data_IF_873952905674
#
_entry.id   IF_873952905674
#
_cell.length_a   1.000
_cell.length_b   1.000
_cell.length_c   1.000
_cell.angle_alpha   90.00
_cell.angle_beta   90.00
_cell.angle_gamma   90.00
#
_symmetry.space_group_name_H-M   'P 1'
#
loop_
_entity.id
_entity.type
_entity.pdbx_description
1 polymer ?
#
# COMPACT_ATOMS: atom_id res chain seq x y z
N UNK A 1 25.26 8.69 -14.30
CA UNK A 1 25.86 7.17 -14.40
C UNK A 1 24.67 6.39 -14.44
N UNK A 2 23.70 5.88 -14.90
CA UNK A 2 22.57 5.08 -14.69
C UNK A 2 23.12 3.83 -13.80
N UNK A 3 23.23 3.27 -12.86
CA UNK A 3 23.41 1.96 -12.62
C UNK A 3 21.96 1.10 -12.66
N UNK A 4 22.27 0.18 -13.64
CA UNK A 4 21.89 -0.98 -13.53
C UNK A 4 21.13 -1.71 -12.93
N UNK A 5 20.37 -1.20 -11.82
CA UNK A 5 20.20 -2.14 -10.70
C UNK A 5 19.14 -3.10 -11.10
N UNK A 6 19.40 -3.93 -12.10
CA UNK A 6 18.41 -4.71 -13.26
C UNK A 6 19.04 -6.42 -12.14
N UNK A 7 18.56 -7.02 -11.46
CA UNK A 7 18.68 -8.77 -10.92
C UNK A 7 18.67 -9.28 -12.52
N UNK A 8 19.60 -9.22 -13.06
CA UNK A 8 19.74 -10.59 -14.15
C UNK A 8 19.79 -11.98 -13.56
N UNK A 9 19.01 -12.90 -13.64
CA UNK A 9 19.17 -14.18 -13.13
C UNK A 9 19.91 -15.04 -14.46
N UNK A 10 21.13 -15.11 -13.92
CA UNK A 10 22.04 -16.06 -14.41
C UNK A 10 21.48 -17.73 -14.59
N UNK A 11 21.04 -17.75 -16.15
CA UNK A 11 20.85 -19.34 -16.15
C UNK A 11 21.50 -20.26 -15.81
N UNK A 12 21.88 -20.49 -14.40
CA UNK A 12 22.48 -21.53 -13.26
C UNK A 12 21.95 -23.15 -13.96
N UNK A 13 22.33 -23.93 -14.52
CA UNK A 13 21.64 -25.49 -15.25
C UNK A 13 21.58 -26.19 -13.66
N UNK A 14 20.11 -26.40 -13.35
CA UNK A 14 20.01 -27.43 -11.88
C UNK A 14 20.59 -27.10 -11.36
N UNK A 15 20.77 -26.92 -9.95
CA UNK A 15 20.73 -27.01 -8.70
C UNK A 15 19.95 -28.80 -8.50
N UNK A 16 21.26 -29.73 -8.12
CA UNK A 16 20.93 -30.77 -7.77
C UNK A 16 19.94 -30.47 -6.25
N UNK A 17 19.01 -31.09 -6.80
CA UNK A 17 17.87 -31.01 -5.66
C UNK A 17 18.34 -31.64 -4.07
N UNK A 18 19.08 -31.53 -3.29
CA UNK A 18 19.51 -31.79 -2.42
C UNK A 18 18.97 -33.11 -1.34
N UNK A 19 19.76 -34.07 -1.45
CA UNK A 19 18.75 -35.02 -0.49
C UNK A 19 18.13 -34.98 0.81
N UNK A 20 18.09 -33.79 1.40
CA UNK A 20 17.61 -33.25 2.46
C UNK A 20 16.56 -32.55 2.11
N UNK A 21 16.55 -31.77 0.95
CA UNK A 21 15.27 -31.30 0.06
C UNK A 21 14.06 -32.44 -0.30
N UNK A 22 14.58 -33.43 -0.82
CA UNK A 22 14.01 -34.60 -1.22
C UNK A 22 13.36 -35.32 0.47
N UNK A 23 13.85 -35.41 1.30
CA UNK A 23 13.51 -35.82 2.67
C UNK A 23 12.51 -34.71 3.45
N UNK A 24 12.66 -33.58 3.20
CA UNK A 24 11.82 -32.74 3.80
C UNK A 24 10.43 -33.03 2.76
N UNK A 25 10.43 -33.08 1.49
CA UNK A 25 9.42 -33.04 0.72
C UNK A 25 8.67 -34.28 0.90
N UNK A 26 9.22 -35.41 1.20
CA UNK A 26 8.50 -36.59 1.20
C UNK A 26 7.85 -36.73 2.65
N UNK A 27 8.43 -35.92 3.64
CA UNK A 27 8.08 -35.93 5.07
C UNK A 27 6.92 -35.09 4.98
N UNK A 28 6.96 -33.80 4.59
CA UNK A 28 5.48 -32.79 4.15
C UNK A 28 4.19 -33.71 2.80
N UNK A 29 4.73 -34.53 2.39
CA UNK A 29 3.80 -35.12 1.61
C UNK A 29 2.99 -36.33 2.33
N UNK A 30 3.26 -37.09 2.82
CA UNK A 30 3.11 -37.62 4.00
C UNK A 30 2.02 -37.27 5.17
N UNK A 31 2.93 -36.13 5.65
CA UNK A 31 1.82 -35.94 6.77
C UNK A 31 0.36 -35.02 6.13
N UNK A 32 0.95 -34.02 5.25
CA UNK A 32 -0.41 -33.56 4.33
C UNK A 32 -1.50 -34.27 3.85
N UNK A 33 -0.84 -35.58 3.33
CA UNK A 33 -2.24 -36.54 2.79
C UNK A 33 -2.61 -37.31 4.04
N UNK A 34 -2.01 -37.42 5.39
CA UNK A 34 -2.27 -37.83 6.84
C UNK A 34 -3.44 -36.76 7.06
N UNK A 35 -3.38 -35.94 7.06
CA UNK A 35 -4.57 -34.50 7.31
C UNK A 35 -5.76 -34.77 6.53
N UNK A 36 -5.27 -35.18 5.29
CA UNK A 36 -6.23 -34.92 4.73
C UNK A 36 -7.23 -36.32 4.77
N UNK A 37 -6.88 -37.26 4.70
CA UNK A 37 -7.48 -38.47 5.13
C UNK A 37 -8.03 -38.36 6.39
N UNK A 38 -7.37 -38.12 7.47
CA UNK A 38 -8.02 -38.14 8.86
C UNK A 38 -9.04 -36.91 8.71
N UNK A 39 -9.32 -35.69 8.00
CA UNK A 39 -10.31 -34.56 8.25
C UNK A 39 -11.64 -35.37 7.31
N UNK A 40 -11.35 -36.29 6.23
CA UNK A 40 -12.39 -37.08 6.19
C UNK A 40 -12.90 -38.26 6.50
N UNK A 41 -11.68 -38.89 7.33
CA UNK A 41 -12.31 -39.95 8.42
C UNK A 41 -13.36 -38.95 9.48
N UNK A 42 -12.80 -38.00 10.15
CA UNK A 42 -13.59 -37.05 11.25
C UNK A 42 -15.02 -36.75 10.69
N UNK A 43 -15.27 -36.43 9.33
CA UNK A 43 -16.65 -36.11 8.86
C UNK A 43 -17.43 -37.39 8.21
N UNK A 44 -17.00 -38.10 8.30
CA UNK A 44 -17.53 -39.93 8.10
C UNK A 44 -18.31 -40.24 9.79
N UNK A 45 -17.05 -40.29 10.73
CA UNK A 45 -17.23 -40.71 11.84
C UNK A 45 -18.31 -39.53 12.73
N UNK A 46 -18.16 -38.69 12.28
CA UNK A 46 -18.77 -37.55 13.38
C UNK A 46 -20.64 -37.65 12.93
N UNK A 47 -20.69 -38.28 11.90
CA UNK A 47 -21.84 -38.65 11.11
C UNK A 47 -22.64 -39.87 11.05
N UNK A 48 -21.92 -41.04 11.88
CA UNK A 48 -22.19 -42.39 12.22
C UNK A 48 -23.86 -42.78 12.20
N UNK A 49 -24.49 -42.01 12.48
CA UNK A 49 -25.60 -42.20 13.05
C UNK A 49 -26.56 -41.41 11.98
N UNK A 50 -26.30 -40.89 11.32
CA UNK A 50 -26.63 -40.49 10.48
C UNK A 50 -27.21 -41.76 9.49
N UNK A 51 -28.55 -42.44 9.60
CA UNK A 51 -28.44 -43.57 8.52
C UNK A 51 -29.96 -43.17 7.09
N UNK A 52 -30.24 -44.06 6.43
CA UNK A 52 -30.59 -44.37 5.26
C UNK A 52 -31.64 -44.73 5.61
N UNK A 53 -33.28 -44.91 5.08
CA UNK A 53 -34.57 -45.42 5.16
C UNK A 53 -34.46 -46.57 5.43
N UNK A 54 -33.23 -47.78 4.55
CA UNK A 54 -33.04 -49.02 4.84
C UNK A 54 -31.89 -49.50 5.57
N UNK A 55 -31.20 -48.29 7.00
CA UNK A 55 -30.75 -48.64 7.71
C UNK A 55 -29.31 -48.78 7.38
N UNK A 56 -29.04 -48.27 6.25
CA UNK A 56 -27.45 -48.37 5.87
C UNK A 56 -27.02 -46.84 6.06
N UNK A 57 -25.77 -46.74 6.32
CA UNK A 57 -24.83 -45.38 6.53
C UNK A 57 -25.33 -44.53 5.40
N UNK A 58 -25.27 -43.21 5.52
CA UNK A 58 -25.73 -42.10 4.82
C UNK A 58 -24.24 -41.69 4.11
N UNK A 59 -23.40 -41.43 4.96
CA UNK A 59 -22.07 -41.11 4.27
C UNK A 59 -21.34 -42.38 4.38
N UNK A 60 -20.27 -42.26 2.95
CA UNK A 60 -19.74 -43.09 3.00
C UNK A 60 -18.03 -43.03 2.61
N UNK A 61 -17.10 -43.41 2.29
CA UNK A 61 -15.87 -43.32 1.83
C UNK A 61 -15.96 -44.24 0.10
N UNK A 62 -15.81 -43.33 -0.75
CA UNK A 62 -16.08 -43.42 -1.85
C UNK A 62 -14.99 -43.49 -2.38
N UNK A 63 -13.75 -43.90 -2.66
CA UNK A 63 -12.58 -44.05 -3.18
C UNK A 63 -12.05 -42.72 -3.20
N UNK A 64 -11.36 -42.27 -4.35
CA UNK A 64 -10.33 -40.85 -4.47
C UNK A 64 -10.98 -39.58 -5.37
N UNK A 65 -11.01 -38.46 -5.42
CA UNK A 65 -10.33 -37.57 -6.33
C UNK A 65 -9.25 -38.09 -7.07
N UNK A 66 -8.81 -37.86 -8.42
CA UNK A 66 -7.87 -37.77 -8.80
C UNK A 66 -6.53 -37.05 -7.91
N UNK A 67 -5.29 -37.64 -8.34
CA UNK A 67 -4.20 -36.97 -7.84
C UNK A 67 -4.30 -35.56 -8.74
N UNK A 68 -3.88 -35.05 -7.47
CA UNK A 68 -3.43 -32.79 -7.70
C UNK A 68 -2.31 -33.29 -6.97
N UNK A 69 -1.40 -31.99 -8.09
CA UNK A 69 -0.07 -31.87 -7.52
C UNK A 69 -0.68 -30.36 -7.18
N UNK A 70 0.17 -29.89 -5.34
CA UNK A 70 -0.16 -28.79 -5.10
C UNK A 70 1.52 -28.28 -4.79
N UNK A 71 1.15 -27.37 -5.30
CA UNK A 71 2.62 -25.73 -5.27
C UNK A 71 3.02 -25.49 -3.57
N UNK A 72 4.21 -25.97 -3.07
CA UNK A 72 4.15 -25.14 -1.68
C UNK A 72 5.59 -24.64 -2.04
N UNK A 73 5.97 -23.95 -0.53
CA UNK A 73 7.14 -23.64 -0.93
C UNK A 73 8.60 -24.23 -0.43
N UNK A 74 8.21 -25.30 0.18
CA UNK A 74 9.34 -26.11 -0.23
C UNK A 74 9.17 -27.14 -1.92
N UNK A 75 8.64 -26.88 -2.46
CA UNK A 75 7.79 -27.48 -4.01
C UNK A 75 6.50 -28.38 -3.94
N UNK A 76 6.53 -28.64 -5.49
CA UNK A 76 5.53 -29.58 -5.37
C UNK A 76 4.98 -30.82 -4.57
N UNK A 77 3.83 -30.88 -4.18
CA UNK A 77 2.91 -31.93 -3.23
C UNK A 77 2.44 -32.70 -4.08
N UNK A 78 2.40 -33.80 -4.62
CA UNK A 78 1.19 -35.01 -4.93
C UNK A 78 0.42 -35.48 -4.09
N UNK A 79 -0.84 -35.39 -3.77
CA UNK A 79 -1.77 -35.54 -2.86
C UNK A 79 -3.48 -35.84 -3.74
N UNK A 80 -3.75 -36.97 -2.86
CA UNK A 80 -5.20 -37.85 -3.30
C UNK A 80 -6.44 -37.56 -2.51
N UNK A 81 -7.33 -36.83 -2.46
CA UNK A 81 -7.92 -36.37 -1.66
C UNK A 81 -8.96 -37.47 -1.28
N UNK A 82 -9.38 -38.10 0.25
CA UNK A 82 -10.71 -39.50 -0.48
C UNK A 82 -12.05 -38.50 -0.67
N UNK A 83 -12.71 -39.02 -1.20
CA UNK A 83 -14.32 -39.02 -1.44
C UNK A 83 -15.19 -39.33 -0.37
N UNK A 84 -15.86 -38.66 0.52
CA UNK A 84 -17.13 -38.45 1.48
C UNK A 84 -18.27 -38.47 0.70
N UNK A 85 -19.34 -39.22 0.34
CA UNK A 85 -20.18 -39.75 -0.57
C UNK A 85 -21.41 -39.26 0.27
N UNK A 86 -22.46 -38.62 0.19
CA UNK A 86 -23.52 -38.27 0.94
C UNK A 86 -24.43 -39.41 -0.20
N UNK A 87 -25.25 -40.69 0.17
CA UNK A 87 -25.90 -41.56 -0.39
C UNK A 87 -27.04 -40.65 -0.53
N UNK A 88 -27.89 -39.93 0.03
CA UNK A 88 -29.04 -39.22 -0.30
C UNK A 88 -28.68 -37.85 -1.61
N UNK A 89 -27.41 -37.23 -1.40
CA UNK A 89 -27.28 -36.53 -2.46
C UNK A 89 -27.46 -35.21 -2.15
N UNK A 90 -27.88 -34.95 -1.18
CA UNK A 90 -28.25 -33.23 -0.76
C UNK A 90 -26.80 -32.80 0.16
N UNK A 91 -25.92 -33.49 0.28
CA UNK A 91 -24.80 -32.64 0.59
C UNK A 91 -23.37 -33.02 0.18
N UNK A 92 -22.61 -32.25 0.12
CA UNK A 92 -21.65 -32.45 -0.38
C UNK A 92 -20.22 -32.00 0.19
N UNK A 93 -19.35 -32.77 0.85
CA UNK A 93 -18.28 -32.57 1.32
C UNK A 93 -17.24 -31.52 0.56
N UNK A 94 -16.99 -30.32 1.18
CA UNK A 94 -15.51 -29.54 1.01
C UNK A 94 -14.71 -29.27 2.18
N UNK A 95 -13.66 -29.92 1.55
CA UNK A 95 -12.14 -29.87 2.59
C UNK A 95 -11.98 -28.26 3.18
N UNK A 96 -11.56 -28.23 4.05
CA UNK A 96 -11.50 -27.32 4.73
C UNK A 96 -9.24 -27.22 4.94
N UNK A 97 -8.62 -28.11 4.57
CA UNK A 97 -7.37 -28.51 4.73
C UNK A 97 -7.04 -28.21 2.79
N UNK A 98 -7.49 -29.06 2.01
CA UNK A 98 -7.48 -28.79 0.42
C UNK A 98 -8.52 -28.24 -0.35
N UNK A 99 -9.08 -27.44 -0.08
CA UNK A 99 -10.33 -26.36 -1.02
C UNK A 99 -10.64 -27.49 -2.15
N UNK A 100 -11.77 -27.50 -2.55
CA UNK A 100 -12.23 -27.61 -4.29
C UNK A 100 -11.19 -26.81 -5.57
N UNK A 101 -10.61 -27.07 -6.15
CA UNK A 101 -9.48 -26.48 -7.40
C UNK A 101 -8.51 -26.13 -6.96
N UNK A 102 -7.75 -25.88 -5.52
CA UNK A 102 -6.78 -25.45 -4.99
C UNK A 102 -5.34 -26.41 -5.62
N UNK A 103 -4.43 -25.60 -6.05
CA UNK A 103 -3.39 -26.13 -6.77
C UNK A 103 -1.69 -25.38 -5.93
N UNK A 104 -2.10 -24.79 -5.42
CA UNK A 104 -0.79 -24.29 -4.64
C UNK A 104 -1.45 -23.07 -2.91
N UNK A 105 -0.71 -22.97 -2.13
CA UNK A 105 -0.69 -22.89 -1.18
C UNK A 105 -0.34 -21.14 -1.34
N UNK A 106 -1.73 -20.50 0.03
CA UNK A 106 -1.58 -18.75 0.00
C UNK A 106 -0.17 -18.58 -0.17
N UNK A 107 0.52 -18.55 0.55
CA UNK A 107 1.82 -18.56 1.00
C UNK A 107 2.27 -17.91 -0.47
N UNK A 108 2.85 -18.84 -1.47
CA UNK A 108 3.07 -19.12 -2.67
C UNK A 108 2.65 -17.84 -3.31
N UNK A 109 1.42 -17.37 -3.68
CA UNK A 109 0.52 -16.44 -4.26
C UNK A 109 0.78 -14.88 -3.26
N UNK A 110 1.79 -14.94 -2.16
CA UNK A 110 2.21 -13.79 -1.70
C UNK A 110 3.87 -13.28 -2.27
N UNK A 111 4.35 -14.15 -2.49
CA UNK A 111 5.77 -14.16 -2.92
C UNK A 111 5.77 -13.36 -4.31
N UNK A 112 4.40 -12.94 -4.97
CA UNK A 112 4.44 -13.02 -6.38
C UNK A 112 4.27 -11.04 -6.42
N UNK A 113 3.65 -10.79 -5.67
CA UNK A 113 3.51 -9.13 -5.20
C UNK A 113 4.99 -8.85 -4.99
N UNK A 114 5.50 -9.64 -3.96
CA UNK A 114 7.23 -9.69 -3.47
C UNK A 114 7.90 -9.34 -4.78
N UNK A 115 8.12 -10.33 -5.51
CA UNK A 115 9.08 -9.77 -6.48
C UNK A 115 8.69 -9.18 -7.41
N UNK A 116 7.41 -8.40 -7.40
CA UNK A 116 6.99 -6.88 -8.42
C UNK A 116 7.50 -6.03 -7.53
N UNK A 117 7.59 -5.82 -6.18
CA UNK A 117 8.54 -4.68 -5.39
C UNK A 117 9.27 -4.65 -5.28
N UNK A 118 9.87 -5.69 -5.44
CA UNK A 118 11.73 -5.95 -5.88
C UNK A 118 12.50 -6.03 -6.72
N UNK A 119 11.61 -5.69 -8.07
CA UNK A 119 11.57 -5.07 -9.23
C UNK A 119 11.94 -6.45 -10.44
N UNK A 120 11.59 -8.04 -10.07
CA UNK A 120 11.89 -8.56 -11.17
C UNK A 120 11.07 -8.02 -11.89
N UNK A 121 11.07 -8.74 -13.83
CA UNK A 121 10.42 -8.11 -14.67
C UNK A 121 9.37 -9.71 -14.94
N UNK A 122 8.01 -9.17 -14.85
CA UNK A 122 6.67 -10.19 -15.27
C UNK A 122 7.37 -11.13 -15.93
N UNK A 123 8.32 -11.14 -17.08
CA UNK A 123 8.73 -12.09 -17.74
C UNK A 123 9.71 -13.07 -16.95
N UNK A 124 10.56 -12.56 -16.13
CA UNK A 124 11.65 -13.34 -15.40
C UNK A 124 10.80 -14.04 -14.11
N UNK A 125 9.96 -14.06 -13.53
CA UNK A 125 8.74 -14.60 -12.67
C UNK A 125 8.95 -16.02 -12.38
N UNK A 126 8.94 -16.53 -13.74
CA UNK A 126 8.84 -18.13 -13.81
C UNK A 126 10.50 -18.46 -13.21
N UNK A 127 11.04 -17.50 -13.88
CA UNK A 127 12.83 -18.12 -13.59
C UNK A 127 13.05 -17.94 -11.95
N UNK A 128 13.13 -16.48 -11.60
CA UNK A 128 13.14 -16.44 -10.27
C UNK A 128 12.29 -17.40 -9.12
N UNK A 129 11.13 -17.54 -9.89
CA UNK A 129 10.41 -18.80 -8.80
C UNK A 129 10.80 -20.30 -8.88
N UNK A 130 10.96 -20.47 -10.18
CA UNK A 130 11.86 -21.90 -10.16
C UNK A 130 13.14 -22.36 -9.41
N UNK A 131 13.73 -20.86 -9.30
CA UNK A 131 15.01 -20.77 -8.57
C UNK A 131 14.96 -21.43 -7.11
N UNK A 132 13.57 -20.80 -6.80
CA UNK A 132 13.48 -20.78 -5.16
C UNK A 132 12.09 -22.41 -4.88
N UNK A 133 11.35 -22.62 -5.89
CA UNK A 133 10.55 -23.49 -5.63
C UNK A 133 10.72 -24.96 -6.50
N UNK A 134 11.90 -24.95 -7.53
CA UNK A 134 12.38 -25.77 -8.19
C UNK A 134 11.72 -25.82 -9.84
N UNK A 135 12.29 -26.42 -10.57
CA UNK A 135 11.75 -26.79 -12.06
C UNK A 135 10.61 -27.23 -12.56
N UNK A 136 10.13 -28.01 -11.76
CA UNK A 136 8.64 -28.15 -11.80
C UNK A 136 7.71 -27.79 -10.71
N UNK A 137 8.12 -26.10 -10.74
CA UNK A 137 6.72 -25.41 -10.14
C UNK A 137 6.29 -24.81 -11.40
N UNK A 138 5.42 -25.58 -12.27
CA UNK A 138 4.50 -25.50 -13.47
C UNK A 138 3.72 -24.40 -13.59
N UNK A 139 3.04 -23.88 -12.15
CA UNK A 139 1.62 -23.54 -11.48
C UNK A 139 1.75 -21.84 -11.75
N UNK A 140 2.60 -21.52 -12.14
CA UNK A 140 3.06 -19.86 -12.57
C UNK A 140 3.44 -19.76 -13.62
N UNK A 141 3.13 -19.76 -14.56
CA UNK A 141 2.73 -19.24 -16.36
C UNK A 141 1.80 -18.53 -16.21
N UNK A 142 2.40 -17.62 -17.33
CA UNK A 142 1.69 -16.29 -17.77
C UNK A 142 0.33 -15.95 -17.61
N UNK A 143 -0.58 -17.20 -17.76
CA UNK A 143 -1.62 -17.09 -17.06
C UNK A 143 -2.22 -17.15 -15.92
N UNK A 144 -1.50 -17.90 -15.29
CA UNK A 144 -1.43 -17.50 -13.77
C UNK A 144 -1.38 -15.73 -13.08
N UNK A 145 -0.71 -15.16 -13.79
CA UNK A 145 -0.17 -13.81 -13.69
C UNK A 145 -1.24 -12.97 -13.81
N UNK A 146 -2.18 -13.30 -14.54
CA UNK A 146 -3.62 -12.85 -15.28
C UNK A 146 -4.25 -12.93 -14.18
N UNK A 147 -4.71 -14.28 -13.61
CA UNK A 147 -5.57 -14.97 -12.82
C UNK A 147 -5.09 -14.02 -11.21
N UNK A 148 -4.02 -13.77 -10.85
CA UNK A 148 -3.43 -13.11 -9.89
C UNK A 148 -4.01 -11.40 -9.49
N UNK A 149 -3.74 -11.19 -11.08
CA UNK A 149 -4.31 -9.47 -11.12
C UNK A 149 -5.98 -9.61 -10.82
N UNK A 150 -6.77 -10.47 -11.32
CA UNK A 150 -7.92 -10.56 -10.73
C UNK A 150 -8.20 -10.70 -8.98
N UNK A 151 -7.11 -11.41 -8.67
CA UNK A 151 -7.22 -11.83 -7.27
C UNK A 151 -6.79 -10.26 -6.46
N UNK A 152 -6.09 -9.29 -7.06
CA UNK A 152 -5.52 -8.51 -6.74
C UNK A 152 -7.04 -7.20 -6.91
N UNK A 153 -7.52 -7.45 -8.07
CA UNK A 153 -8.89 -6.47 -8.27
C UNK A 153 -10.20 -7.02 -7.02
N UNK A 154 -10.11 -7.99 -6.87
CA UNK A 154 -11.14 -8.16 -5.98
C UNK A 154 -10.72 -7.82 -4.28
N UNK A 155 -9.37 -7.70 -3.97
CA UNK A 155 -8.71 -7.58 -2.51
C UNK A 155 -8.74 -5.78 -2.91
N UNK A 156 -8.26 -4.94 -3.94
CA UNK A 156 -8.91 -3.78 -4.48
C UNK A 156 -10.38 -3.55 -3.81
N UNK A 157 -11.33 -4.05 -4.21
CA UNK A 157 -12.37 -3.96 -4.16
C UNK A 157 -13.24 -3.97 -3.02
N UNK A 158 -12.38 -4.82 -2.23
CA UNK A 158 -13.17 -5.10 -0.67
C UNK A 158 -12.19 -4.18 0.30
N UNK A 159 -11.24 -3.91 -0.36
CA UNK A 159 -10.24 -3.02 0.73
C UNK A 159 -11.02 -1.37 0.45
N UNK A 160 -11.39 -0.96 -0.85
CA UNK A 160 -11.80 0.08 -1.27
C UNK A 160 -13.20 0.35 -0.56
N UNK A 161 -13.96 -0.32 0.03
CA UNK A 161 -15.33 -0.21 0.18
C UNK A 161 -15.59 -0.70 1.24
N UNK A 162 -14.42 -0.64 2.32
CA UNK A 162 -14.29 -1.46 3.86
C UNK A 162 -14.41 -0.20 4.38
N UNK A 163 -15.24 -0.60 5.58
CA UNK A 163 -15.86 0.24 6.92
C UNK A 163 -14.73 1.11 7.39
N UNK A 164 -14.95 2.29 7.69
CA UNK A 164 -13.52 3.86 8.44
C UNK A 164 -14.38 3.80 9.47
N UNK A 165 -15.53 3.63 10.08
CA UNK A 165 -16.58 4.22 11.22
C UNK A 165 -15.27 4.03 12.55
N UNK A 166 -14.52 3.42 12.58
CA UNK A 166 -13.65 3.30 14.06
C UNK A 166 -12.47 3.80 13.78
N UNK A 167 -12.10 4.52 11.89
CA UNK A 167 -10.73 4.78 11.84
C UNK A 167 -11.06 6.35 12.50
N UNK A 168 -9.80 6.65 13.15
CA UNK A 168 -9.60 8.45 13.55
C UNK A 168 -8.31 8.14 13.19
N UNK A 169 -8.14 9.64 12.52
CA UNK A 169 -6.92 9.99 12.04
C UNK A 169 -6.39 11.46 12.36
N UNK A 170 -5.46 11.47 12.98
CA UNK A 170 -4.69 12.72 13.36
C UNK A 170 -4.46 13.40 12.46
N UNK A 171 -3.78 13.02 11.30
CA UNK A 171 -3.30 14.07 10.11
C UNK A 171 -3.51 13.01 8.93
N UNK A 172 -3.49 13.77 8.28
CA UNK A 172 -3.56 13.02 6.34
C UNK A 172 -2.41 13.69 5.75
N UNK A 173 -1.75 12.88 4.77
CA UNK A 173 -0.56 13.19 3.90
C UNK A 173 -1.63 13.16 2.30
N UNK A 174 -1.95 13.88 1.83
CA UNK A 174 -2.47 14.23 0.25
C UNK A 174 -1.25 14.59 -0.72
N UNK A 175 -1.15 13.31 -1.64
CA UNK A 175 -0.29 13.68 -2.85
C UNK A 175 -1.13 12.88 -4.39
N UNK A 176 -0.61 13.52 -5.30
CA UNK A 176 -1.17 13.36 -6.68
C UNK A 176 0.09 12.73 -7.31
N UNK A 177 -0.24 11.15 -7.72
CA UNK A 177 0.91 10.58 -8.23
C UNK A 177 0.46 9.72 -9.61
N UNK A 178 1.72 10.46 -10.55
CA UNK A 178 1.68 10.08 -11.82
C UNK A 178 2.09 8.91 -12.36
N UNK A 179 1.70 8.14 -13.29
CA UNK A 179 2.24 6.78 -13.36
C UNK A 179 2.27 6.56 -14.91
N UNK A 180 2.80 5.91 -15.85
CA UNK A 180 2.83 5.51 -16.87
C UNK A 180 2.36 4.39 -17.56
N UNK A 181 1.13 4.68 -18.11
CA UNK A 181 0.08 3.37 -18.68
C UNK A 181 0.63 2.97 -19.92
N UNK A 182 0.59 1.62 -20.18
CA UNK A 182 1.41 1.20 -21.42
C UNK A 182 0.07 1.60 -23.05
N UNK A 183 -1.22 1.55 -22.60
CA UNK A 183 -2.00 1.66 -23.15
C UNK A 183 -2.72 2.90 -23.54
N UNK A 184 -2.31 4.18 -22.91
CA UNK A 184 -2.91 5.34 -22.93
C UNK A 184 -1.72 6.13 -22.82
N UNK A 185 -1.48 7.38 -24.13
CA UNK A 185 -0.77 8.17 -24.25
C UNK A 185 -1.22 9.59 -22.92
N UNK A 186 -2.43 9.35 -21.93
CA UNK A 186 -2.39 10.09 -20.64
C UNK A 186 -2.05 9.21 -19.37
N UNK A 187 -1.29 9.72 -18.61
CA UNK A 187 -0.62 9.62 -17.79
C UNK A 187 -1.33 9.90 -16.17
N UNK A 188 -1.98 8.75 -16.00
CA UNK A 188 -3.36 8.95 -14.85
C UNK A 188 -2.35 9.49 -13.47
N UNK A 189 -2.95 10.55 -12.79
CA UNK A 189 -2.84 10.68 -11.68
C UNK A 189 -3.63 9.81 -10.65
N UNK A 190 -2.47 9.37 -9.86
CA UNK A 190 -3.66 8.70 -8.71
C UNK A 190 -3.52 9.20 -7.51
N UNK A 191 -4.59 9.61 -7.07
CA UNK A 191 -5.02 10.24 -5.80
C UNK A 191 -4.39 9.68 -4.74
N UNK A 192 -3.36 9.82 -3.55
CA UNK A 192 -3.39 8.76 -2.48
C UNK A 192 -3.39 9.69 -1.24
N UNK A 193 -4.32 8.82 -0.37
CA UNK A 193 -4.43 9.58 0.82
C UNK A 193 -4.00 8.76 1.94
N UNK A 194 -3.15 8.87 2.53
CA UNK A 194 -2.04 8.44 3.46
C UNK A 194 -2.92 9.18 5.20
N UNK A 195 -2.66 8.13 5.86
CA UNK A 195 -2.96 8.79 7.31
C UNK A 195 -2.75 8.31 8.56
N UNK A 196 -2.30 8.69 10.05
CA UNK A 196 -1.85 8.32 11.37
C UNK A 196 -2.89 8.54 11.94
N UNK A 197 -3.02 7.27 12.31
CA UNK A 197 -3.88 6.76 13.35
C UNK A 197 -3.51 7.11 14.95
N UNK A 198 -4.47 7.10 16.05
CA UNK A 198 -4.28 7.72 17.42
C UNK A 198 -2.71 7.17 18.12
N UNK A 199 -1.62 6.21 17.98
CA UNK A 199 -0.86 4.83 18.21
C UNK A 199 0.04 5.78 17.18
N UNK A 200 0.08 6.63 16.42
CA UNK A 200 0.85 7.24 14.97
C UNK A 200 1.64 6.02 13.72
N UNK A 201 0.43 4.98 13.78
CA UNK A 201 0.98 4.24 12.97
C UNK A 201 0.16 4.57 11.58
N UNK A 202 0.83 5.14 10.71
CA UNK A 202 0.65 4.86 9.34
C UNK A 202 0.03 4.19 8.81
N UNK A 203 -1.13 4.21 7.85
CA UNK A 203 -1.60 3.49 6.61
C UNK A 203 -2.30 4.43 5.68
N UNK A 204 -2.42 3.56 4.56
CA UNK A 204 -3.26 4.13 3.44
C UNK A 204 -4.79 4.15 3.98
N UNK A 205 -5.43 5.45 3.36
CA UNK A 205 -6.99 5.30 3.97
C UNK A 205 -7.59 5.15 2.45
N UNK A 206 -7.02 5.59 1.34
CA UNK A 206 -7.71 5.83 -0.14
C UNK A 206 -6.89 5.83 -1.32
N UNK A 207 -7.03 5.38 -2.29
CA UNK A 207 -5.97 5.39 -3.29
C UNK A 207 -7.53 5.32 -4.66
N UNK A 208 -7.29 6.41 -5.04
CA UNK A 208 -7.61 6.39 -6.72
C UNK A 208 -7.50 6.38 -7.50
N UNK A 209 -7.45 6.17 -8.94
CA UNK A 209 -7.31 6.45 -10.05
C UNK A 209 -7.40 7.72 -10.70
N UNK A 210 -7.76 8.55 -10.28
CA UNK A 210 -8.09 9.61 -10.41
C UNK A 210 -7.72 10.07 -11.65
N UNK A 211 -8.87 11.12 -12.79
CA UNK A 211 -8.89 10.86 -14.03
C UNK A 211 -7.45 12.51 -14.43
N UNK A 212 -7.65 13.71 -13.63
CA UNK A 212 -6.46 14.38 -12.91
C UNK A 212 -6.80 14.78 -11.43
N UNK A 213 -5.58 15.86 -11.04
CA UNK A 213 -5.80 16.08 -9.38
C UNK A 213 -6.64 17.76 -9.85
N UNK A 214 -8.04 17.68 -10.24
CA UNK A 214 -9.18 18.37 -10.26
C UNK A 214 -9.91 18.59 -8.65
N UNK A 215 -10.69 19.60 -8.11
CA UNK A 215 -11.32 19.16 -6.99
C UNK A 215 -12.43 17.87 -6.97
N UNK A 216 -12.75 18.31 -8.13
CA UNK A 216 -13.71 16.99 -8.38
C UNK A 216 -13.37 15.61 -8.02
N UNK A 217 -12.51 15.37 -8.61
CA UNK A 217 -11.73 13.85 -8.19
C UNK A 217 -11.27 13.37 -6.44
N UNK A 218 -10.69 15.10 -6.02
CA UNK A 218 -10.54 14.87 -4.55
C UNK A 218 -11.82 14.58 -3.83
N UNK A 219 -12.94 15.79 -4.51
CA UNK A 219 -13.85 15.49 -3.71
C UNK A 219 -15.07 14.23 -3.76
N UNK A 220 -14.22 13.72 -4.72
CA UNK A 220 -15.42 12.12 -5.28
C UNK A 220 -14.53 10.74 -4.09
N UNK A 221 -13.37 11.10 -4.07
CA UNK A 221 -12.55 10.60 -3.46
C UNK A 221 -12.94 10.84 -1.57
N UNK A 222 -12.92 12.13 -1.15
CA UNK A 222 -13.37 12.53 0.26
C UNK A 222 -14.72 12.11 0.84
N UNK A 223 -15.93 11.92 -0.65
CA UNK A 223 -17.14 11.60 -0.42
C UNK A 223 -17.20 10.35 0.06
N UNK A 224 -16.38 9.39 -0.60
CA UNK A 224 -16.37 8.28 -0.62
C UNK A 224 -15.80 7.79 0.82
N UNK A 225 -14.57 8.25 0.95
CA UNK A 225 -14.05 7.98 2.32
C UNK A 225 -15.14 8.54 3.58
N UNK A 226 -15.55 9.27 3.59
CA UNK A 226 -16.76 9.68 4.46
C UNK A 226 -17.89 8.73 4.32
N UNK A 227 -18.51 8.52 3.08
CA UNK A 227 -19.69 7.46 3.04
C UNK A 227 -19.52 6.29 3.65
N UNK A 228 -18.10 5.81 3.52
CA UNK A 228 -17.65 4.24 4.24
C UNK A 228 -17.37 4.99 6.06
N UNK A 229 -17.93 5.43 6.45
CA UNK A 229 -17.81 6.01 7.49
C UNK A 229 -17.16 6.76 8.38
N UNK A 230 -16.10 7.51 7.92
CA UNK A 230 -14.99 8.84 8.13
C UNK A 230 -15.60 9.62 8.41
N UNK A 231 -16.42 10.05 9.22
CA UNK A 231 -17.35 11.25 9.50
C UNK A 231 -16.53 12.73 9.86
N UNK A 232 -15.24 12.54 10.62
CA UNK A 232 -14.68 13.65 10.76
C UNK A 232 -12.92 13.53 10.79
N UNK A 233 -12.78 14.37 9.86
CA UNK A 233 -11.36 15.00 9.36
C UNK A 233 -10.32 14.56 10.51
N UNK A 234 -9.14 14.78 10.12
CA UNK A 234 -8.17 14.65 10.20
C UNK A 234 -7.69 16.47 11.39
N UNK A 235 -6.79 16.50 12.29
CA UNK A 235 -6.56 17.90 12.68
C UNK A 235 -6.07 18.73 11.71
N UNK A 236 -5.04 17.77 10.79
CA UNK A 236 -3.69 18.63 9.76
C UNK A 236 -4.27 17.99 8.84
N UNK A 237 -4.35 18.56 7.53
CA UNK A 237 -3.76 17.94 6.19
C UNK A 237 -2.59 18.06 5.57
N UNK A 238 -1.41 17.43 5.08
CA UNK A 238 -0.73 17.80 5.01
C UNK A 238 -0.47 17.66 3.16
N UNK A 239 -0.46 18.83 2.24
CA UNK A 239 -0.11 18.36 0.57
C UNK A 239 0.65 19.08 -0.23
N UNK A 240 0.67 19.26 -1.52
CA UNK A 240 1.42 20.09 -2.51
C UNK A 240 0.39 21.14 -2.19
N UNK A 241 0.88 22.46 -3.34
CA UNK A 241 -0.14 23.29 -3.65
C UNK A 241 -0.98 23.49 -4.78
N UNK A 242 -1.37 22.15 -4.98
CA UNK A 242 -2.44 21.73 -5.77
C UNK A 242 -3.73 22.11 -5.43
N UNK A 243 -4.53 22.56 -5.89
CA UNK A 243 -5.26 23.72 -5.15
C UNK A 243 -6.97 22.99 -5.16
N UNK A 244 -6.82 21.35 -6.17
CA UNK A 244 -7.49 20.86 -5.97
C UNK A 244 -8.19 19.90 -4.88
N UNK A 245 -7.18 19.46 -3.92
CA UNK A 245 -7.47 18.93 -2.90
C UNK A 245 -7.88 19.79 -1.87
N UNK A 246 -7.31 21.13 -1.39
CA UNK A 246 -7.70 21.78 -0.41
C UNK A 246 -8.75 22.44 -0.78
N UNK A 247 -9.30 22.93 -1.85
CA UNK A 247 -10.56 23.52 -2.35
C UNK A 247 -11.94 21.61 -1.68
N UNK A 248 -11.45 20.77 -2.12
CA UNK A 248 -12.62 19.92 -1.81
C UNK A 248 -12.55 19.29 -0.29
N UNK A 249 -11.08 19.65 0.37
CA UNK A 249 -11.06 19.72 1.67
C UNK A 249 -11.54 20.28 2.40
N UNK A 250 -11.84 21.90 2.24
CA UNK A 250 -12.84 22.86 2.98
C UNK A 250 -13.99 22.59 3.03
N UNK A 251 -14.47 21.75 1.74
CA UNK A 251 -16.04 21.74 1.67
C UNK A 251 -16.25 20.29 2.41
N UNK A 252 -15.51 19.74 2.49
CA UNK A 252 -15.58 17.96 3.12
C UNK A 252 -15.45 17.83 4.65
N UNK A 253 -14.45 18.68 5.00
CA UNK A 253 -13.61 18.34 6.00
C UNK A 253 -13.18 19.50 6.82
N UNK A 254 -14.45 20.50 6.80
CA UNK A 254 -14.07 22.39 7.33
C UNK A 254 -13.31 22.52 8.67
N UNK A 255 -13.27 21.65 9.12
CA UNK A 255 -12.12 21.91 11.05
C UNK A 255 -10.86 20.94 10.37
N UNK A 256 -10.49 21.25 9.42
CA UNK A 256 -9.30 20.71 9.05
C UNK A 256 -8.17 22.06 9.07
N UNK A 257 -6.97 22.00 9.70
CA UNK A 257 -6.07 23.17 9.36
C UNK A 257 -5.37 22.09 8.25
N UNK A 258 -4.60 23.24 7.63
CA UNK A 258 -3.77 22.99 6.28
C UNK A 258 -2.50 23.26 6.71
N UNK A 259 -1.44 22.34 5.70
CA UNK A 259 -0.41 22.75 5.73
C UNK A 259 0.09 22.12 4.44
N UNK A 260 0.97 22.84 3.99
CA UNK A 260 1.37 22.88 2.93
C UNK A 260 3.12 22.48 2.76
N UNK A 261 3.13 21.74 1.95
CA UNK A 261 4.20 20.70 1.93
C UNK A 261 5.54 21.63 1.58
N UNK A 262 6.28 21.79 2.34
CA UNK A 262 7.92 22.37 1.84
C UNK A 262 8.56 22.21 1.04
N UNK A 263 8.78 20.79 0.81
CA UNK A 263 9.60 20.31 -0.42
C UNK A 263 9.44 20.72 -1.95
N UNK A 264 8.25 20.61 -1.98
CA UNK A 264 7.42 20.65 -2.87
C UNK A 264 6.97 22.50 -3.05
N UNK A 265 7.17 23.51 -2.12
CA UNK A 265 6.80 24.59 -1.94
C UNK A 265 8.46 24.97 -2.55
N UNK A 266 9.58 24.14 -2.00
CA UNK A 266 11.37 24.99 -1.94
C UNK A 266 11.37 24.87 -3.49
N UNK A 267 10.63 23.45 -4.51
CA UNK A 267 10.58 23.41 -5.62
C UNK A 267 10.44 24.21 -6.86
N UNK A 268 8.88 24.49 -6.35
CA UNK A 268 8.25 25.67 -7.00
C UNK A 268 8.84 27.28 -6.64
N UNK A 269 9.63 27.21 -5.85
CA UNK A 269 10.06 28.59 -5.56
C UNK A 269 11.43 28.41 -6.56
N UNK A 270 12.68 27.13 -6.46
CA UNK A 270 13.62 27.20 -7.31
C UNK A 270 13.24 27.36 -8.56
N UNK A 271 12.31 26.79 -9.38
CA UNK A 271 11.95 27.00 -10.90
C UNK A 271 11.86 28.24 -10.97
N UNK A 272 11.76 28.97 -10.17
CA UNK A 272 11.31 30.40 -10.78
C UNK A 272 13.08 31.04 -10.72
N UNK A 273 14.22 30.38 -10.46
CA UNK A 273 15.33 31.06 -9.88
C UNK A 273 15.78 30.32 -11.14
N UNK A 274 17.27 31.47 -11.44
CA UNK A 274 18.42 31.17 -12.22
C UNK A 274 19.20 29.89 -11.52
N UNK A 275 19.54 29.05 -12.19
CA UNK A 275 20.34 27.75 -11.65
C UNK A 275 21.25 28.46 -10.22
N UNK A 276 22.13 29.42 -10.79
CA UNK A 276 23.64 30.13 -9.78
C UNK A 276 23.10 30.26 -8.90
N UNK A 277 21.88 30.63 -8.38
CA UNK A 277 21.61 31.54 -7.39
C UNK A 277 20.79 30.47 -6.59
N UNK A 278 19.99 29.56 -7.03
CA UNK A 278 19.52 28.07 -6.17
C UNK A 278 19.87 27.88 -4.74
N UNK A 279 21.50 27.52 -5.03
CA UNK A 279 22.25 26.80 -3.87
C UNK A 279 22.04 27.95 -2.53
N UNK A 280 22.03 28.82 -2.55
CA UNK A 280 22.18 30.09 -1.77
C UNK A 280 20.54 30.72 -1.27
N UNK A 281 19.44 30.54 -2.29
CA UNK A 281 18.41 30.73 -1.68
C UNK A 281 17.44 29.72 -1.18
N UNK A 282 18.10 28.70 -1.80
CA UNK A 282 17.64 26.66 -1.09
C UNK A 282 18.08 27.32 0.93
N UNK A 283 19.45 27.72 0.75
CA UNK A 283 19.59 27.78 2.09
C UNK A 283 18.65 28.57 2.84
N UNK A 284 18.57 29.86 2.61
CA UNK A 284 17.66 30.67 3.17
C UNK A 284 15.88 30.04 3.44
N UNK A 285 15.59 29.38 2.00
CA UNK A 285 14.56 29.04 2.36
C UNK A 285 14.36 27.70 3.47
N UNK A 286 15.72 27.39 3.82
CA UNK A 286 15.46 26.03 4.90
C UNK A 286 16.13 26.67 6.03
N UNK A 287 16.19 28.09 6.30
CA UNK A 287 16.12 29.03 7.46
C UNK A 287 15.10 28.97 8.54
N UNK A 288 13.90 29.39 6.98
CA UNK A 288 12.64 29.66 7.74
C UNK A 288 11.79 28.38 8.37
N UNK A 289 11.84 27.50 7.86
CA UNK A 289 10.89 25.86 8.15
C UNK A 289 11.59 25.23 9.33
N UNK A 290 13.14 25.38 8.90
CA UNK A 290 13.79 24.74 10.06
C UNK A 290 13.75 25.86 11.19
N UNK A 291 13.79 27.08 11.49
CA UNK A 291 13.61 27.96 12.44
C UNK A 291 13.06 27.16 14.25
N UNK A 292 13.54 27.92 14.79
CA UNK A 292 13.25 26.69 16.15
C UNK A 292 11.45 27.69 16.44
N UNK A 293 11.12 28.76 16.40
CA UNK A 293 9.80 29.23 16.55
C UNK A 293 9.38 29.76 15.11
N UNK A 294 7.62 29.87 15.22
CA UNK A 294 7.16 30.93 14.40
C UNK A 294 7.50 32.55 13.91
N UNK A 295 8.07 32.97 15.16
CA UNK A 295 8.90 34.54 14.98
C UNK A 295 9.41 34.00 14.31
N UNK A 296 10.51 33.12 14.27
CA UNK A 296 11.72 33.26 13.75
C UNK A 296 11.85 32.84 12.30
N UNK A 297 10.56 31.74 12.00
CA UNK A 297 10.27 31.55 10.68
C UNK A 297 9.71 33.02 9.98
N UNK A 298 9.41 33.94 10.43
CA UNK A 298 8.78 35.17 9.95
C UNK A 298 9.69 35.87 9.31
N UNK A 299 10.87 35.92 10.61
CA UNK A 299 11.81 37.22 10.46
C UNK A 299 12.59 36.40 9.44
N UNK A 300 13.04 35.21 9.26
CA UNK A 300 13.78 34.30 7.90
C UNK A 300 12.93 34.51 6.70
N UNK A 301 11.41 34.49 6.86
CA UNK A 301 10.58 34.53 5.68
C UNK A 301 10.86 36.47 4.80
N UNK A 302 10.63 37.74 5.53
CA UNK A 302 10.67 38.53 5.50
C UNK A 302 12.36 39.02 5.02
N UNK A 303 13.65 38.06 5.07
CA UNK A 303 14.68 38.44 4.76
C UNK A 303 14.79 38.16 3.69
N UNK A 304 14.39 36.55 3.53
CA UNK A 304 13.76 36.66 1.88
C UNK A 304 13.33 37.52 1.10
N UNK A 305 12.44 37.72 1.34
CA UNK A 305 11.32 38.44 0.81
C UNK A 305 11.91 40.09 0.37
N UNK A 306 13.02 40.76 1.23
CA UNK A 306 13.60 41.99 0.97
C UNK A 306 14.97 41.91 0.05
N UNK A 307 15.44 40.59 0.33
CA UNK A 307 16.79 39.90 -0.72
C UNK A 307 16.78 39.30 -2.02
N UNK A 308 15.33 38.89 -2.14
CA UNK A 308 15.06 38.32 -3.72
C UNK A 308 13.58 38.51 -3.98
N UNK A 309 12.83 39.93 -3.39
CA UNK A 309 11.80 40.38 -3.85
C UNK A 309 12.26 41.64 -5.15
N UNK A 310 13.07 41.71 -4.89
CA UNK A 310 13.70 43.26 -6.21
C UNK A 310 14.16 42.58 -7.43
N UNK A 311 14.43 41.03 -7.58
CA UNK A 311 15.24 40.87 -8.23
C UNK A 311 14.22 39.82 -9.55
N UNK A 312 13.91 39.08 -8.24
CA UNK A 312 13.09 37.54 -8.54
C UNK A 312 11.56 37.73 -8.36
N UNK A 313 10.89 38.81 -8.45
CA UNK A 313 9.92 38.81 -8.22
C UNK A 313 8.46 37.60 -7.84
N UNK A 314 8.60 37.15 -9.16
CA UNK A 314 7.90 35.76 -9.18
C UNK A 314 8.21 34.37 -8.02
N UNK A 315 9.29 34.48 -7.74
CA UNK A 315 9.47 33.16 -6.80
C UNK A 315 9.29 33.78 -5.43
N UNK A 316 8.85 35.22 -5.17
CA UNK A 316 8.39 35.98 -3.96
C UNK A 316 7.08 36.18 -4.11
N UNK A 317 5.91 36.15 -5.25
CA UNK A 317 4.91 35.85 -5.44
C UNK A 317 4.45 34.62 -4.77
N UNK A 318 5.32 33.58 -5.91
CA UNK A 318 5.17 32.03 -5.08
C UNK A 318 5.04 31.87 -3.61
N UNK A 319 6.20 32.50 -3.09
CA UNK A 319 6.18 31.79 -1.59
C UNK A 319 4.78 32.61 -1.34
N UNK A 320 4.71 33.88 -1.16
CA UNK A 320 3.74 34.53 -0.72
C UNK A 320 2.01 33.80 -0.69
N UNK A 321 1.99 33.37 -1.73
CA UNK A 321 0.70 32.77 -1.59
C UNK A 321 -0.23 32.01 -0.84
N UNK A 322 1.03 31.60 -0.14
CA UNK A 322 0.80 30.31 0.92
C UNK A 322 1.28 30.08 2.10
N UNK A 323 1.44 32.07 2.30
CA UNK A 323 2.35 32.20 4.07
C UNK A 323 1.16 31.36 5.10
N UNK A 324 0.12 31.71 4.98
CA UNK A 324 -0.41 31.59 6.23
C UNK A 324 -0.43 29.76 6.67
N UNK A 325 -0.55 29.46 5.55
CA UNK A 325 -0.34 27.65 5.60
C UNK A 325 0.67 27.04 5.76
N UNK A 326 1.73 27.40 5.33
CA UNK A 326 3.44 27.08 5.43
C UNK A 326 3.44 26.58 6.76
N UNK A 327 3.27 27.74 7.88
CA UNK A 327 3.60 27.42 9.50
C UNK A 327 2.53 26.72 10.13
N UNK A 328 1.57 26.29 9.63
CA UNK A 328 0.85 25.99 10.21
C UNK A 328 1.31 24.82 11.18
N UNK A 329 2.37 23.91 10.84
CA UNK A 329 2.80 23.09 11.57
C UNK A 329 3.44 23.35 13.03
N UNK A 330 3.88 25.02 13.50
CA UNK A 330 4.23 25.59 14.22
C UNK A 330 3.43 25.43 15.66
N UNK A 331 1.99 24.97 14.86
CA UNK A 331 0.59 24.38 16.53
C UNK A 331 0.45 22.98 16.47
N UNK A 332 1.14 22.82 16.27
CA UNK A 332 1.64 20.98 16.52
C UNK A 332 3.14 20.62 17.07
N UNK A 333 2.95 19.41 17.91
CA UNK A 333 4.12 19.03 18.52
C UNK A 333 5.28 19.32 17.92
N UNK A 334 6.58 19.49 18.49
CA UNK A 334 8.03 19.80 17.78
C UNK A 334 8.00 18.70 17.31
N UNK A 335 7.68 17.38 18.20
CA UNK A 335 8.49 15.56 17.42
C UNK A 335 7.79 15.10 16.29
N UNK A 336 6.56 15.92 15.57
CA UNK A 336 5.76 15.69 14.85
C UNK A 336 6.86 16.73 13.47
N UNK A 337 6.90 17.76 13.73
CA UNK A 337 7.14 18.43 12.70
C UNK A 337 8.07 17.98 11.46
N UNK A 338 9.05 17.01 11.55
CA UNK A 338 9.91 16.43 10.74
C UNK A 338 8.28 15.32 9.37
N UNK A 339 7.87 15.13 10.02
CA UNK A 339 6.51 14.16 9.38
C UNK A 339 5.21 15.17 8.85
N UNK A 340 5.19 16.27 9.50
CA UNK A 340 4.18 17.34 8.94
C UNK A 340 4.16 18.22 7.70
N UNK A 341 5.53 18.92 8.05
CA UNK A 341 5.74 20.09 7.25
C UNK A 341 6.05 19.79 5.70
N UNK A 342 5.98 18.26 5.41
CA UNK A 342 6.20 17.37 4.09
C UNK A 342 5.55 16.11 3.70
N UNK A 343 5.22 15.95 2.62
CA UNK A 343 4.26 15.07 2.26
C UNK A 343 5.49 13.64 1.93
N UNK A 344 6.85 14.20 2.15
CA UNK A 344 8.03 13.02 2.40
C UNK A 344 7.11 11.48 2.93
N UNK A 345 6.24 11.31 3.85
CA UNK A 345 5.51 9.82 4.28
C UNK A 345 5.04 9.20 2.72
N UNK A 346 4.24 9.84 2.05
CA UNK A 346 4.12 9.73 0.71
C UNK A 346 5.17 9.09 -0.37
N UNK A 347 5.82 10.35 -0.39
CA UNK A 347 6.66 10.15 -1.32
C UNK A 347 7.58 9.50 -1.56
N UNK A 348 8.19 8.93 -0.50
CA UNK A 348 9.34 8.04 0.26
C UNK A 348 8.84 6.50 -0.38
N UNK A 349 7.39 6.19 0.10
CA UNK A 349 6.45 5.21 0.22
C UNK A 349 6.30 5.02 -1.55
N UNK A 350 6.17 5.86 -2.43
CA UNK A 350 5.82 5.93 -3.70
C UNK A 350 7.17 5.97 -4.90
N UNK A 351 8.08 6.35 -4.09
CA UNK A 351 9.08 6.36 -5.07
C UNK A 351 9.84 5.00 -5.30
N UNK A 352 9.43 4.07 -4.76
CA UNK A 352 10.20 2.86 -5.00
C UNK A 352 8.53 1.97 -6.06
N UNK A 353 7.58 2.44 -5.77
CA UNK A 353 6.54 1.95 -6.69
C UNK A 353 6.87 2.80 -7.88
N UNK A 354 6.86 3.89 -8.18
CA UNK A 354 7.21 5.30 -9.83
C UNK A 354 8.52 4.19 -10.08
N UNK A 355 9.63 4.09 -9.57
CA UNK A 355 10.68 2.67 -9.97
C UNK A 355 10.59 2.02 -10.79
N UNK A 356 9.67 1.21 -9.92
CA UNK A 356 9.19 -0.59 -10.20
C UNK A 356 8.22 0.01 -11.41
N UNK A 357 7.17 0.81 -11.65
CA UNK A 357 6.18 0.70 -12.68
C UNK A 357 7.17 1.00 -14.11
N UNK A 358 8.16 1.68 -13.58
CA UNK A 358 8.98 2.57 -14.96
C UNK A 358 9.50 1.63 -15.77
N UNK A 359 10.10 -0.06 -14.46
CA UNK A 359 11.20 -0.81 -15.65
C UNK A 359 10.16 -1.91 -16.01
N UNK A 360 8.65 -1.71 -15.36
CA UNK A 360 8.26 -3.20 -15.85
C UNK A 360 6.80 -2.82 -17.09
N UNK A 361 7.18 -1.39 -17.79
CA UNK A 361 6.72 -0.85 -19.09
C UNK A 361 4.89 -0.69 -18.82
N UNK A 362 4.81 -0.83 -17.63
CA UNK A 362 2.80 -0.20 -17.11
C UNK A 362 2.28 -1.71 -16.82
N UNK A 363 1.17 -1.85 -16.45
CA UNK A 363 0.39 -3.09 -15.80
C UNK A 363 -0.76 -3.55 -17.38
N UNK A 364 -1.02 -2.62 -18.69
CA UNK A 364 -1.60 -2.75 -19.53
C UNK A 364 -3.34 -1.72 -19.24
N UNK A 365 -3.76 -2.34 -18.59
CA UNK A 365 -5.27 -1.27 -18.29
C UNK A 365 -5.16 -0.54 -17.02
N UNK A 366 -5.74 0.69 -17.29
CA UNK A 366 -5.63 1.70 -15.66
C UNK A 366 -6.42 0.81 -14.42
N UNK A 367 -6.97 -0.01 -14.57
CA UNK A 367 -7.39 -0.60 -13.06
C UNK A 367 -6.36 -1.71 -12.36
N UNK A 368 -5.42 -2.33 -13.52
CA UNK A 368 -4.22 -3.48 -13.36
C UNK A 368 -3.46 -2.43 -12.60
N UNK A 369 -2.95 -1.37 -13.26
CA UNK A 369 -2.02 -0.32 -12.80
C UNK A 369 -2.72 0.02 -11.65
N UNK A 370 -3.61 0.78 -10.92
CA UNK A 370 -3.97 0.99 -9.86
C UNK A 370 -4.35 -0.05 -8.38
N UNK A 371 -4.65 -1.39 -8.73
CA UNK A 371 -4.52 -2.66 -8.21
C UNK A 371 -3.53 -2.60 -8.34
N UNK A 372 -2.17 -3.00 -8.39
CA UNK A 372 -0.33 -2.67 -8.38
C UNK A 372 -0.29 -2.14 -8.01
N UNK A 373 -0.09 -0.87 -7.88
CA UNK A 373 -0.04 0.34 -6.85
C UNK A 373 -0.72 0.38 -5.55
N UNK A 374 -1.97 -0.06 -5.24
CA UNK A 374 -2.59 -0.33 -4.06
C UNK A 374 -1.38 -1.72 -3.40
N UNK A 375 -1.23 -2.84 -3.91
CA UNK A 375 -0.30 -4.02 -3.36
C UNK A 375 0.64 -3.05 -2.78
N UNK A 376 1.60 -2.68 -3.61
CA UNK A 376 2.51 -2.09 -3.49
C UNK A 376 2.88 -1.35 -2.60
N UNK A 377 1.62 -0.40 -2.26
CA UNK A 377 1.25 0.52 -0.92
C UNK A 377 1.26 -0.27 0.30
N UNK A 378 0.60 -1.81 0.04
CA UNK A 378 0.22 -2.31 0.91
C UNK A 378 1.06 -2.86 2.14
N UNK A 379 2.08 -3.32 0.99
CA UNK A 379 3.72 -3.93 1.40
C UNK A 379 4.43 -3.02 1.88
N UNK A 380 4.17 -1.46 0.95
CA UNK A 380 5.05 -0.72 2.25
C UNK A 380 4.70 -0.44 3.26
N UNK A 381 3.45 0.05 3.48
CA UNK A 381 3.19 0.26 4.54
C UNK A 381 3.63 -0.61 5.99
N UNK A 382 3.50 -1.90 5.75
CA UNK A 382 4.26 -2.38 6.60
C UNK A 382 5.68 -2.19 7.24
N UNK A 383 6.39 -1.29 6.33
CA UNK A 383 7.80 -0.58 7.09
C UNK A 383 7.45 0.88 7.28
N UNK A 384 6.23 1.11 7.34
CA UNK A 384 6.27 3.61 7.62
C UNK A 384 6.87 3.28 8.61
N UNK A 385 7.75 4.08 9.39
CA UNK A 385 8.00 4.68 10.80
C UNK A 385 6.48 5.29 11.16
N UNK A 386 6.01 4.80 12.62
CA UNK A 386 5.80 5.67 13.38
C UNK A 386 5.68 7.00 13.37
N UNK A 387 4.97 8.02 13.96
CA UNK A 387 4.72 9.58 14.07
C UNK A 387 6.18 9.14 15.27
N UNK A 388 6.96 10.24 14.99
CA UNK A 388 7.91 10.53 16.50
C UNK A 388 6.77 10.92 17.29
N UNK A 389 7.06 11.11 18.71
CA UNK A 389 6.41 11.64 19.90
C UNK A 389 5.34 10.84 20.03
N UNK A 390 4.72 9.49 19.34
CA UNK A 390 3.05 9.07 19.14
C UNK A 390 1.96 9.43 20.73
N UNK A 391 3.15 9.58 21.72
CA UNK A 391 2.08 9.79 23.17
C UNK A 391 1.47 11.14 22.77
N UNK A 392 2.19 12.00 22.17
CA UNK A 392 1.26 13.33 22.11
C UNK A 392 0.41 13.50 21.31
N UNK A 393 0.04 12.32 20.51
CA UNK A 393 -1.55 12.60 19.89
C UNK A 393 -2.35 12.64 20.14
N UNK A 394 -3.16 12.23 21.39
CA UNK A 394 -3.87 12.20 22.66
C UNK A 394 -4.66 13.37 22.74
N UNK A 395 -2.96 14.38 23.28
CA UNK A 395 -3.72 15.63 23.08
C UNK A 395 -3.85 16.57 21.83
N UNK A 396 -3.36 16.03 20.78
CA UNK A 396 -3.68 17.06 19.34
C UNK A 396 -5.16 16.66 18.90
N UNK A 397 -5.46 15.45 19.62
CA UNK A 397 -7.06 14.67 19.18
C UNK A 397 -7.89 15.07 19.76
N UNK A 398 -7.38 15.72 21.16
CA UNK A 398 -8.17 16.52 22.37
C UNK A 398 -8.32 17.49 21.93
N UNK A 399 -7.81 18.21 21.15
CA UNK A 399 -7.67 19.74 20.70
C UNK A 399 -7.29 20.64 21.60
N UNK A 400 -6.21 20.49 22.40
CA UNK A 400 -4.92 21.21 23.15
C UNK A 400 -4.24 21.38 22.34
N UNK A 401 -4.11 22.86 22.63
CA UNK A 401 -3.10 23.83 22.08
C UNK A 401 -1.44 23.63 21.95
N UNK A 402 -0.76 23.83 20.90
CA UNK A 402 0.91 23.87 20.94
C UNK A 402 0.73 25.23 20.28
N UNK A 403 2.19 25.67 21.24
CA UNK A 403 2.68 27.09 20.69
C UNK A 403 4.09 26.96 20.59
N UNK A 404 4.56 26.64 18.94
CA UNK A 404 6.25 26.11 19.03
C UNK A 404 6.51 25.05 19.27
N UNK A 405 5.59 24.32 19.05
CA UNK A 405 4.95 22.91 19.71
C UNK A 405 5.45 22.11 20.70
N UNK A 406 5.56 23.10 21.80
CA UNK A 406 4.96 23.27 23.14
C UNK A 406 3.58 23.25 23.68
N UNK A 407 3.28 22.18 23.87
CA UNK A 407 2.17 21.94 24.83
C UNK A 407 1.67 23.08 25.54
N UNK A 408 0.37 23.73 25.42
CA UNK A 408 0.31 24.80 26.40
C UNK A 408 -0.60 24.12 27.54
N UNK A 409 -0.37 24.27 28.86
CA UNK A 409 -1.28 24.04 30.04
C UNK A 409 -2.51 25.21 29.91
N UNK A 410 -3.99 24.10 30.20
CA UNK A 410 -5.29 25.26 30.09
C UNK A 410 -4.82 25.84 31.12
N UNK A 411 -5.28 27.11 30.35
CA UNK A 411 -5.39 28.64 31.45
C UNK A 411 -6.49 28.70 32.37
#
# INVERSE_FOLDING_TARGET
MQDDTTIRFEKREGAAQTALEGILRDGARRLLQEAIEDEVNAYIRGRVEDRMEDGTRRFVRNGYKPERELVTGIGPLAVRQPRARDKAGQERFSSAILPAFMRRTPSVDTVIPVLYLKGVATGDFSEALSALLGPNATGLSAANIVRLKQGWQDDYTKWSTRNLSEKVYVYWWADGIHFNVRLTPERPCMLVLMGALKDGTKELVAIDDGHRESKESWQALLRDVKARGLRRGPRLAVGDGALGFWAALEEEYPDTDEQRCWVHKTANMLDKLPKSVQPHAKRLIHDMYLAPSKAEAVKAYERFVREYGPKYAKTVECLAKDRDVLFTFYNYPAEHWSHIRTTNPIESSFATVRHRTRQTKGCGSRLATLTMVFKLSMEAEKHWRKLNGSQLIVQVMEGKAFVDGVLQEAA
#
